data_IF_321314798733
#
_entry.id   IF_321314798733
#
_cell.length_a   1.000
_cell.length_b   1.000
_cell.length_c   1.000
_cell.angle_alpha   90.00
_cell.angle_beta   90.00
_cell.angle_gamma   90.00
#
_symmetry.space_group_name_H-M   'P 1'
#
loop_
_entity.id
_entity.type
_entity.pdbx_description
1 polymer ?
#
# COMPACT_ATOMS: atom_id res chain seq x y z
N UNK A 1 59.31 -4.84 40.65
CA UNK A 1 59.33 -5.08 41.69
C UNK A 1 58.79 -3.84 42.75
N UNK A 2 58.34 -4.01 43.83
CA UNK A 2 56.86 -4.64 43.84
C UNK A 2 55.71 -3.72 43.62
N UNK A 3 54.13 -3.92 44.03
CA UNK A 3 53.55 -4.96 44.80
C UNK A 3 52.40 -4.97 44.10
N UNK A 4 51.83 -6.45 44.30
CA UNK A 4 50.54 -6.48 44.04
C UNK A 4 49.32 -6.36 45.35
N UNK A 5 48.01 -5.56 45.22
CA UNK A 5 47.26 -5.81 46.27
C UNK A 5 46.00 -6.89 45.16
N UNK A 6 45.57 -8.01 45.90
CA UNK A 6 44.78 -8.84 45.69
C UNK A 6 43.17 -8.44 46.09
N UNK A 7 42.51 -8.80 45.12
CA UNK A 7 40.32 -9.06 46.01
C UNK A 7 39.89 -8.22 45.09
N UNK A 8 38.38 -8.28 44.47
CA UNK A 8 37.50 -9.77 44.91
C UNK A 8 36.77 -9.66 43.14
N UNK A 9 36.72 -10.89 42.82
CA UNK A 9 35.65 -11.22 42.25
C UNK A 9 34.79 -12.71 42.76
N UNK A 10 33.68 -12.31 43.64
CA UNK A 10 32.51 -13.39 42.56
C UNK A 10 31.13 -12.31 42.52
N UNK A 11 30.60 -12.57 41.16
CA UNK A 11 29.39 -12.84 41.20
C UNK A 11 27.92 -12.07 41.73
N UNK A 12 27.33 -11.44 40.75
CA UNK A 12 25.86 -11.64 40.91
C UNK A 12 24.95 -10.19 39.99
N UNK A 13 24.28 -11.05 39.15
CA UNK A 13 23.03 -9.99 38.48
C UNK A 13 22.94 -9.74 37.38
N UNK A 14 22.65 -10.86 36.43
CA UNK A 14 21.99 -10.36 35.18
C UNK A 14 21.49 -8.60 35.34
N UNK A 15 21.54 -8.31 33.79
CA UNK A 15 20.55 -7.35 33.30
C UNK A 15 21.02 -6.87 32.30
N UNK A 16 20.46 -7.55 31.21
CA UNK A 16 20.61 -7.43 29.79
C UNK A 16 19.49 -6.38 29.77
N UNK A 17 19.55 -5.46 29.91
CA UNK A 17 18.30 -4.75 29.53
C UNK A 17 18.24 -5.20 28.44
N UNK A 18 16.86 -5.40 27.79
CA UNK A 18 15.49 -5.82 26.52
C UNK A 18 16.17 -4.27 25.88
N UNK A 19 16.60 -4.56 24.30
CA UNK A 19 16.84 -2.83 23.68
C UNK A 19 15.53 -2.65 23.63
N UNK A 20 15.56 -1.56 23.71
CA UNK A 20 14.63 -0.61 24.09
C UNK A 20 13.91 -0.59 22.87
N UNK A 21 12.19 -1.20 23.00
CA UNK A 21 11.66 -1.11 21.67
C UNK A 21 11.58 0.00 20.92
N UNK A 22 12.35 -0.35 19.56
CA UNK A 22 12.03 1.10 18.30
C UNK A 22 10.71 0.75 18.57
N UNK A 23 10.65 2.83 18.72
CA UNK A 23 9.25 3.70 18.57
C UNK A 23 8.50 2.73 17.31
N UNK A 24 9.06 2.53 15.94
CA UNK A 24 8.50 1.83 14.94
C UNK A 24 7.14 0.81 15.45
N UNK A 25 6.10 1.53 16.16
CA UNK A 25 4.23 -0.06 16.33
C UNK A 25 4.32 -0.19 15.09
N UNK A 26 4.82 -1.23 14.37
CA UNK A 26 4.47 -1.68 12.93
C UNK A 26 3.11 -2.07 13.36
N UNK A 27 1.98 -1.64 12.95
CA UNK A 27 0.45 -2.60 13.51
C UNK A 27 0.45 -3.63 12.25
N UNK A 28 0.46 -4.50 12.59
CA UNK A 28 -0.03 -5.81 11.57
C UNK A 28 -1.49 -5.75 11.63
N UNK A 29 -2.17 -5.23 10.72
CA UNK A 29 -3.49 -5.29 10.05
C UNK A 29 -3.77 -6.94 9.01
N UNK A 30 -4.76 -7.62 10.05
CA UNK A 30 -5.14 -9.00 9.18
C UNK A 30 -6.84 -8.33 8.16
N UNK A 31 -6.66 -8.64 6.71
CA UNK A 31 -7.67 -7.76 6.50
C UNK A 31 -8.40 -9.00 5.55
N UNK A 32 -9.20 -9.50 5.77
CA UNK A 32 -10.31 -10.65 4.91
C UNK A 32 -11.36 -9.77 4.24
N UNK A 33 -11.40 -9.93 2.64
CA UNK A 33 -12.52 -9.30 2.25
C UNK A 33 -12.93 -10.58 1.23
N UNK A 34 -14.13 -10.32 1.22
CA UNK A 34 -15.11 -11.69 0.91
C UNK A 34 -16.44 -11.18 -0.24
N UNK A 35 -16.49 -11.30 -1.29
CA UNK A 35 -17.10 -10.71 -2.54
C UNK A 35 -18.00 -12.16 -2.73
N UNK A 36 -18.98 -12.17 -2.99
CA UNK A 36 -20.01 -13.10 -3.00
C UNK A 36 -21.26 -12.83 -4.29
N UNK A 37 -21.22 -13.20 -5.44
CA UNK A 37 -22.39 -13.01 -6.32
C UNK A 37 -23.13 -14.34 -6.34
N UNK A 38 -24.44 -13.82 -6.10
CA UNK A 38 -25.76 -15.36 -6.54
C UNK A 38 -26.68 -15.11 -7.34
N UNK A 39 -25.96 -16.21 -8.31
CA UNK A 39 -27.47 -16.20 -9.48
C UNK A 39 -28.67 -16.84 -9.30
N UNK A 40 -29.83 -16.60 -9.70
CA UNK A 40 -31.20 -17.00 -9.62
C UNK A 40 -31.01 -18.57 -10.06
N UNK A 41 -30.11 -18.90 -11.54
CA UNK A 41 -30.04 -19.55 -12.89
C UNK A 41 -28.41 -19.78 -12.85
N UNK A 42 -27.88 -20.68 -13.79
CA UNK A 42 -26.88 -21.37 -14.01
C UNK A 42 -26.37 -20.54 -14.96
N UNK A 43 -25.44 -19.73 -14.60
CA UNK A 43 -25.46 -18.59 -15.99
C UNK A 43 -23.18 -18.51 -15.94
N UNK A 44 -23.36 -18.15 -17.40
CA UNK A 44 -21.73 -18.97 -17.85
C UNK A 44 -21.23 -17.53 -18.01
N UNK A 45 -19.95 -17.50 -16.88
CA UNK A 45 -19.10 -16.51 -16.26
C UNK A 45 -17.97 -16.50 -17.82
N UNK A 46 -18.14 -15.04 -18.10
CA UNK A 46 -17.18 -14.63 -18.80
C UNK A 46 -16.02 -14.69 -18.62
N UNK A 47 -14.95 -14.35 -18.96
CA UNK A 47 -13.61 -14.14 -18.33
C UNK A 47 -13.31 -12.83 -17.16
N UNK A 48 -13.16 -13.32 -16.11
CA UNK A 48 -12.79 -12.32 -15.32
C UNK A 48 -11.57 -11.81 -14.47
N UNK A 49 -11.84 -10.54 -14.34
CA UNK A 49 -10.11 -9.89 -13.99
C UNK A 49 -10.48 -9.46 -12.29
N UNK A 50 -9.53 -10.40 -11.79
CA UNK A 50 -9.44 -10.37 -10.01
C UNK A 50 -8.07 -8.85 -9.91
N UNK A 51 -8.48 -7.85 -9.04
CA UNK A 51 -7.78 -6.31 -9.29
C UNK A 51 -6.94 -6.22 -7.61
N UNK A 52 -7.28 -7.29 -6.75
CA UNK A 52 -7.78 -7.59 -5.27
C UNK A 52 -6.10 -7.60 -4.71
N UNK A 53 -4.89 -8.05 -5.65
CA UNK A 53 -3.79 -7.99 -4.78
C UNK A 53 -3.02 -6.28 -5.15
N UNK A 54 -2.72 -6.16 -3.97
CA UNK A 54 -1.71 -5.08 -3.83
C UNK A 54 -0.40 -4.51 -4.94
N UNK A 55 -0.16 -3.47 -5.36
CA UNK A 55 0.70 -3.34 -6.61
C UNK A 55 2.26 -3.69 -5.39
N UNK A 56 3.17 -4.07 -5.99
CA UNK A 56 4.04 -4.43 -5.92
C UNK A 56 5.51 -3.36 -4.97
N UNK A 57 5.34 -2.24 -5.32
CA UNK A 57 5.33 -0.65 -5.21
C UNK A 57 4.72 -0.11 -3.74
N UNK A 58 3.92 -0.57 -3.42
CA UNK A 58 3.49 -0.02 -2.14
C UNK A 58 3.93 -0.25 -1.06
N UNK A 59 3.82 1.76 -0.39
CA UNK A 59 5.30 1.41 0.68
C UNK A 59 4.36 0.30 2.19
N UNK A 60 3.48 0.16 2.03
CA UNK A 60 2.88 -0.98 3.05
C UNK A 60 2.96 -1.91 2.53
N UNK A 61 4.34 -3.02 3.17
CA UNK A 61 4.53 -4.48 3.67
C UNK A 61 3.67 -5.17 3.33
N UNK A 62 3.28 -6.41 2.25
CA UNK A 62 2.09 -7.37 2.33
C UNK A 62 3.42 -8.18 2.95
N UNK A 63 2.85 -8.70 3.97
CA UNK A 63 3.63 -9.96 4.56
C UNK A 63 3.24 -11.34 4.18
N UNK A 64 1.71 -11.49 3.94
CA UNK A 64 0.69 -12.81 3.22
C UNK A 64 -0.11 -11.97 2.02
N UNK A 65 -0.67 -12.46 1.38
CA UNK A 65 -1.34 -12.85 0.07
C UNK A 65 -2.48 -14.27 -0.02
N UNK A 66 -3.41 -14.24 0.05
CA UNK A 66 -3.99 -15.68 -0.28
C UNK A 66 -5.56 -14.98 -1.35
N UNK A 67 -5.41 -15.95 -2.32
CA UNK A 67 -6.39 -15.53 -3.02
C UNK A 67 -7.44 -17.03 -3.58
N UNK A 68 -8.29 -17.00 -2.55
CA UNK A 68 -9.44 -17.85 -3.22
C UNK A 68 -10.78 -17.75 -3.75
N UNK A 69 -10.87 -18.18 -5.20
CA UNK A 69 -11.78 -18.54 -5.93
C UNK A 69 -12.56 -19.49 -6.04
N UNK A 70 -13.83 -19.27 -5.82
CA UNK A 70 -15.46 -20.32 -6.02
C UNK A 70 -15.91 -20.08 -7.39
N UNK A 71 -16.31 -21.12 -8.14
CA UNK A 71 -16.13 -22.22 -8.47
C UNK A 71 -15.04 -22.72 -8.45
N UNK A 72 -14.34 -23.92 -7.55
CA UNK A 72 -13.17 -24.36 -7.64
C UNK A 72 -12.37 -24.86 -8.59
N UNK A 73 -12.91 -25.38 -10.12
CA UNK A 73 -12.84 -25.59 -11.37
C UNK A 73 -13.16 -24.23 -12.37
N UNK A 74 -11.66 -23.71 -12.09
CA UNK A 74 -11.37 -22.42 -13.23
C UNK A 74 -9.81 -22.46 -13.53
N UNK A 75 -10.00 -21.82 -14.81
CA UNK A 75 -8.33 -21.28 -14.70
C UNK A 75 -7.81 -19.83 -14.44
N UNK A 76 -7.07 -19.78 -14.00
CA UNK A 76 -6.58 -18.29 -13.40
C UNK A 76 -4.91 -18.42 -14.23
N UNK A 77 -4.87 -17.22 -14.64
CA UNK A 77 -3.58 -16.43 -15.21
C UNK A 77 -3.15 -15.28 -14.62
N UNK A 78 -2.05 -15.52 -14.45
CA UNK A 78 -1.52 -14.29 -13.38
C UNK A 78 -0.48 -13.29 -14.55
N UNK A 79 -0.62 -11.85 -14.34
CA UNK A 79 -0.76 -11.00 -15.52
C UNK A 79 0.17 -9.63 -14.63
N UNK A 80 0.80 -9.15 -15.36
CA UNK A 80 1.18 -7.75 -14.69
C UNK A 80 0.46 -6.92 -15.88
N UNK A 81 0.29 -5.52 -15.24
CA UNK A 81 0.23 -4.51 -16.17
C UNK A 81 1.35 -3.39 -16.67
N UNK A 82 1.33 -2.24 -17.51
CA UNK A 82 2.33 -1.56 -17.58
C UNK A 82 2.92 -0.72 -16.23
N UNK A 83 1.79 -0.70 -14.86
CA UNK A 83 1.89 -0.10 -13.69
C UNK A 83 2.31 -1.16 -12.75
N UNK A 84 2.77 -2.60 -13.17
CA UNK A 84 3.59 -3.72 -12.37
C UNK A 84 2.39 -3.72 -11.54
N UNK A 85 0.79 -3.95 -11.76
CA UNK A 85 -0.12 -4.34 -11.35
C UNK A 85 -0.27 -5.60 -11.51
N UNK A 86 -0.90 -6.45 -10.41
CA UNK A 86 -1.20 -7.95 -10.50
C UNK A 86 -2.78 -7.65 -10.96
N UNK A 87 -2.98 -9.09 -11.92
CA UNK A 87 -4.09 -9.46 -12.50
C UNK A 87 -4.00 -10.40 -12.71
N UNK A 88 -5.35 -11.27 -11.57
CA UNK A 88 -5.84 -12.34 -12.33
C UNK A 88 -6.59 -12.49 -13.38
N UNK A 89 -6.55 -13.06 -14.04
CA UNK A 89 -7.41 -13.40 -14.97
C UNK A 89 -7.94 -14.50 -15.28
N UNK A 90 -9.42 -14.69 -14.48
CA UNK A 90 -10.54 -15.87 -14.46
C UNK A 90 -10.99 -16.47 -15.35
N UNK A 91 -11.21 -18.28 -15.64
CA UNK A 91 -11.72 -18.14 -17.22
C UNK A 91 -12.83 -19.55 -16.86
N UNK A 92 -14.05 -19.59 -16.48
CA UNK A 92 -14.86 -20.97 -15.89
C UNK A 92 -15.55 -21.47 -17.11
N UNK A 93 -14.95 -22.64 -17.29
CA UNK A 93 -15.47 -23.63 -18.03
C UNK A 93 -16.90 -23.95 -18.38
N UNK A 94 -17.59 -23.79 -16.59
CA UNK A 94 -18.64 -24.96 -16.09
C UNK A 94 -19.41 -23.49 -15.83
N UNK A 95 -20.93 -24.10 -16.11
CA UNK A 95 -22.23 -22.90 -15.59
C UNK A 95 -22.13 -22.83 -13.91
N UNK A 96 -22.05 -21.96 -13.63
CA UNK A 96 -22.39 -21.65 -11.97
C UNK A 96 -23.78 -20.91 -11.46
N UNK A 97 -24.07 -21.07 -10.30
CA UNK A 97 -24.98 -20.39 -9.50
C UNK A 97 -24.58 -19.44 -8.57
N UNK A 98 -22.95 -19.66 -8.20
CA UNK A 98 -22.17 -18.59 -7.00
C UNK A 98 -20.90 -18.34 -7.86
N UNK A 99 -20.96 -17.13 -7.71
CA UNK A 99 -19.10 -16.20 -7.79
C UNK A 99 -18.53 -16.02 -6.60
N UNK A 100 -17.81 -16.76 -5.76
CA UNK A 100 -17.00 -16.35 -4.41
C UNK A 100 -15.60 -15.96 -4.56
N UNK A 101 -14.90 -14.81 -4.41
CA UNK A 101 -13.75 -14.32 -4.48
C UNK A 101 -13.44 -13.83 -3.15
N UNK A 102 -12.62 -14.88 -2.19
CA UNK A 102 -12.01 -14.18 -0.82
C UNK A 102 -10.96 -13.99 -1.22
N UNK A 103 -10.02 -12.86 -0.26
CA UNK A 103 -8.56 -12.16 -0.20
C UNK A 103 -8.17 -12.20 0.70
N UNK A 104 -7.45 -13.04 1.20
CA UNK A 104 -6.85 -12.97 2.73
C UNK A 104 -5.47 -12.13 2.60
N UNK A 105 -4.88 -10.95 3.88
CA UNK A 105 -4.16 -10.04 2.91
C UNK A 105 -3.36 -9.47 4.42
N UNK A 106 -2.24 -9.86 5.20
CA UNK A 106 -1.63 -9.04 6.43
C UNK A 106 -0.67 -8.17 5.90
N UNK A 107 -1.14 -7.07 6.20
CA UNK A 107 -0.08 -5.90 5.94
C UNK A 107 0.23 -5.27 6.89
N UNK A 108 1.63 -5.04 7.36
CA UNK A 108 2.48 -4.44 8.84
C UNK A 108 2.06 -2.80 7.82
N UNK A 109 1.69 -2.21 9.15
CA UNK A 109 1.06 -0.68 8.71
C UNK A 109 2.14 0.03 9.52
N UNK A 110 3.27 0.37 9.07
CA UNK A 110 4.18 1.57 10.12
C UNK A 110 3.45 2.85 9.33
N UNK A 111 3.59 3.63 10.70
CA UNK A 111 3.23 5.06 10.60
C UNK A 111 4.38 6.07 9.61
N UNK A 112 4.06 6.28 8.07
CA UNK A 112 5.15 7.44 7.56
C UNK A 112 4.69 8.43 7.97
N UNK A 113 4.93 9.62 8.07
CA UNK A 113 4.78 10.86 7.49
C UNK A 113 4.37 11.46 6.24
N UNK A 114 4.06 11.65 5.75
CA UNK A 114 3.53 12.08 4.31
C UNK A 114 4.09 13.00 3.97
N UNK A 115 4.67 13.78 4.77
CA UNK A 115 5.41 15.63 5.03
C UNK A 115 6.88 14.85 5.55
N UNK A 116 7.57 14.05 5.11
CA UNK A 116 9.15 13.56 5.18
C UNK A 116 9.60 13.57 3.91
N UNK A 117 9.35 14.76 3.05
CA UNK A 117 10.12 14.67 1.97
C UNK A 117 11.26 15.85 2.10
N UNK A 118 12.09 15.95 0.81
CA UNK A 118 12.55 17.12 0.43
C UNK A 118 12.13 18.12 -0.46
N UNK A 119 11.98 19.34 0.22
CA UNK A 119 11.54 20.09 -1.13
C UNK A 119 12.35 20.57 -1.89
N UNK A 120 12.39 20.62 -2.77
CA UNK A 120 13.15 21.56 -4.30
C UNK A 120 13.74 22.85 -3.63
N UNK A 121 14.90 23.14 -4.32
CA UNK A 121 14.83 24.88 -3.76
C UNK A 121 13.73 25.49 -4.42
N UNK A 122 13.38 25.16 -5.65
CA UNK A 122 12.88 26.17 -6.54
C UNK A 122 10.90 25.72 -5.92
N UNK A 123 10.91 24.74 -5.03
CA UNK A 123 9.62 24.51 -4.47
C UNK A 123 9.14 25.03 -3.28
N UNK A 124 10.18 25.75 -2.05
CA UNK A 124 10.42 25.89 -1.04
C UNK A 124 9.32 26.96 -0.55
N UNK A 125 8.63 27.99 -1.92
CA UNK A 125 7.99 28.89 -1.94
C UNK A 125 6.77 29.02 -3.23
N UNK A 126 5.53 28.91 -2.48
CA UNK A 126 4.92 28.63 -3.48
C UNK A 126 4.29 30.55 -3.94
N UNK A 127 3.81 30.91 -5.04
CA UNK A 127 3.85 29.82 -6.31
C UNK A 127 5.11 29.40 -6.52
N UNK A 128 5.50 28.16 -7.22
CA UNK A 128 6.87 27.51 -8.29
C UNK A 128 6.80 26.69 -9.48
N UNK A 129 7.38 26.68 -10.45
CA UNK A 129 7.03 26.28 -11.47
C UNK A 129 7.88 25.34 -12.16
N UNK A 130 6.65 23.79 -12.25
CA UNK A 130 7.73 22.39 -12.72
C UNK A 130 9.05 22.74 -13.85
N UNK A 131 9.81 21.96 -13.71
CA UNK A 131 10.87 21.98 -14.94
C UNK A 131 10.07 21.47 -16.47
N UNK A 132 10.83 21.32 -17.43
CA UNK A 132 10.39 21.02 -18.63
C UNK A 132 9.98 19.73 -19.06
N UNK A 133 10.78 18.67 -18.32
CA UNK A 133 10.26 17.38 -18.11
C UNK A 133 8.73 16.68 -17.29
N UNK A 134 8.90 17.70 -16.13
CA UNK A 134 7.94 17.61 -15.10
C UNK A 134 6.87 17.82 -15.88
N UNK A 135 6.65 19.13 -16.72
CA UNK A 135 5.64 19.58 -17.05
C UNK A 135 5.00 19.03 -17.97
N UNK A 136 5.72 18.20 -18.76
CA UNK A 136 5.39 17.13 -19.89
C UNK A 136 4.46 15.85 -19.24
N UNK A 137 5.03 15.52 -18.15
CA UNK A 137 4.74 14.19 -17.45
C UNK A 137 3.15 14.67 -16.92
N UNK A 138 3.51 15.60 -16.15
CA UNK A 138 2.47 16.34 -15.32
C UNK A 138 1.42 17.00 -15.79
N UNK A 139 1.25 17.43 -17.49
CA UNK A 139 0.39 17.86 -18.15
C UNK A 139 -0.90 17.42 -17.76
N UNK A 140 -1.17 16.03 -18.11
CA UNK A 140 -2.47 15.55 -17.69
C UNK A 140 -2.82 15.63 -16.22
N UNK A 141 -2.38 16.12 -15.34
CA UNK A 141 -2.60 16.55 -13.80
C UNK A 141 -2.78 18.16 -13.56
N UNK A 142 -2.30 18.68 -14.52
CA UNK A 142 -1.82 20.97 -14.11
C UNK A 142 -3.27 21.16 -14.75
N UNK A 143 -4.20 20.21 -15.86
CA UNK A 143 -5.39 20.63 -16.55
C UNK A 143 -6.31 21.42 -14.99
N UNK A 144 -6.65 22.70 -15.04
CA UNK A 144 -6.93 23.45 -14.11
C UNK A 144 -8.66 23.42 -14.59
N UNK A 145 -9.76 22.99 -13.87
CA UNK A 145 -11.08 23.61 -14.60
C UNK A 145 -11.54 25.04 -14.41
N UNK A 146 -12.78 25.40 -14.97
CA UNK A 146 -13.00 26.30 -14.41
C UNK A 146 -13.35 27.16 -13.09
N UNK A 147 -13.19 27.65 -12.56
CA UNK A 147 -13.27 27.97 -11.13
C UNK A 147 -14.35 28.50 -11.03
N UNK A 148 -15.22 28.00 -10.19
CA UNK A 148 -17.24 28.38 -10.01
C UNK A 148 -16.62 29.87 -9.15
N UNK A 149 -17.69 30.50 -8.88
CA UNK A 149 -18.19 32.13 -7.90
C UNK A 149 -17.58 31.78 -6.99
N UNK A 150 -17.78 30.50 -6.03
CA UNK A 150 -17.72 30.21 -4.77
C UNK A 150 -16.06 29.81 -4.50
N UNK A 151 -15.43 29.07 -5.64
CA UNK A 151 -14.14 28.83 -5.32
C UNK A 151 -12.83 30.02 -6.03
N UNK A 152 -13.86 30.53 -6.83
CA UNK A 152 -12.90 32.10 -7.34
C UNK A 152 -12.81 33.52 -6.29
N UNK A 153 -14.13 33.33 -4.77
CA UNK A 153 -13.77 33.93 -3.71
C UNK A 153 -13.28 33.43 -3.03
N UNK A 154 -13.20 32.42 -2.85
CA UNK A 154 -12.47 31.46 -1.68
C UNK A 154 -10.42 32.28 -2.47
N UNK A 155 -10.38 32.04 -3.26
CA UNK A 155 -9.30 32.04 -3.64
C UNK A 155 -8.55 33.76 -3.96
N UNK A 156 -9.79 34.68 -3.86
CA UNK A 156 -9.02 35.85 -3.83
C UNK A 156 -8.59 36.13 -2.43
N UNK A 157 -9.06 35.21 -1.39
CA UNK A 157 -8.97 35.07 0.11
C UNK A 157 -7.41 34.98 0.90
N UNK A 158 -6.88 33.85 -0.31
CA UNK A 158 -5.39 33.24 0.10
C UNK A 158 -4.34 34.00 -0.08
N UNK A 159 -3.63 34.40 0.93
CA UNK A 159 -2.19 35.16 1.14
C UNK A 159 -1.33 34.92 0.01
N UNK A 160 -0.62 34.92 -0.66
CA UNK A 160 0.12 34.88 -1.82
C UNK A 160 1.60 34.99 -1.16
#
# INVERSE_FOLDING_TARGET
>A
TPGTCLGINPNSGTSTAPPCGDPRMSIHVALQHVTRYRYDRPVHLGPQVIRLRPAPHCRTPILSYSLRVEPTTHFINWQQDPFANYLARLVFPEKTTEFTVTVDLVAEMAVYNPFDFFLEPQAQTFPFVYDEAQQIELAPYLQAGHATPLLAGYLKDIPR
#
